data_IF_219752545701
#
_entry.id   IF_219752545701
#
_cell.length_a   1.000
_cell.length_b   1.000
_cell.length_c   1.000
_cell.angle_alpha   90.00
_cell.angle_beta   90.00
_cell.angle_gamma   90.00
#
_symmetry.space_group_name_H-M   'P 1'
#
loop_
_entity.id
_entity.type
_entity.pdbx_description
1 polymer ?
#
# COMPACT_ATOMS: atom_id res chain seq x y z
N UNK A 1 -2.81 7.90 4.43
CA UNK A 1 -2.76 6.60 4.16
C UNK A 1 -2.02 5.71 3.57
N UNK A 2 -1.16 4.97 3.63
CA UNK A 2 -0.83 3.96 2.74
C UNK A 2 -1.31 2.77 2.71
N UNK A 3 -2.02 1.48 2.34
CA UNK A 3 -2.61 0.23 2.61
C UNK A 3 -1.73 -0.64 1.53
N UNK A 4 -0.78 -0.99 1.86
CA UNK A 4 0.43 -2.20 1.02
C UNK A 4 -0.39 -3.68 1.03
N UNK A 5 0.03 -4.44 0.37
CA UNK A 5 -0.77 -5.35 0.17
C UNK A 5 0.49 -6.64 -0.04
N UNK A 6 1.65 -6.79 1.01
CA UNK A 6 2.53 -7.96 0.86
C UNK A 6 1.90 -9.07 0.66
N UNK A 7 2.85 -10.32 -0.51
CA UNK A 7 2.16 -10.77 -0.91
C UNK A 7 1.04 -11.18 -1.83
N UNK A 8 0.57 -9.97 -2.24
CA UNK A 8 -0.20 -9.84 -3.37
C UNK A 8 -1.60 -10.16 -3.02
N UNK A 9 -2.23 -10.46 -2.11
CA UNK A 9 -3.69 -11.10 -1.87
C UNK A 9 -4.38 -10.78 -2.74
N UNK A 10 -4.79 -9.67 -2.97
CA UNK A 10 -5.74 -8.72 -3.74
C UNK A 10 -5.01 -7.89 -4.73
N UNK A 11 -3.85 -7.23 -4.98
CA UNK A 11 -3.03 -6.63 -5.47
C UNK A 11 -2.41 -7.52 -6.47
N UNK A 12 -1.96 -6.41 -7.61
CA UNK A 12 -1.07 -6.97 -9.05
C UNK A 12 0.14 -6.87 -8.69
N UNK A 13 0.48 -6.28 -7.80
CA UNK A 13 2.21 -6.21 -7.30
C UNK A 13 2.59 -5.75 -5.87
N UNK A 14 3.76 -6.41 -5.34
CA UNK A 14 4.21 -6.33 -4.17
C UNK A 14 4.51 -5.08 -3.94
N UNK A 15 3.77 -4.36 -2.97
CA UNK A 15 4.21 -3.01 -2.64
C UNK A 15 4.82 -2.61 -0.94
N UNK A 16 5.49 -1.45 -1.35
CA UNK A 16 6.27 -1.26 -0.14
C UNK A 16 6.66 0.07 0.48
N UNK A 17 5.63 0.77 0.83
CA UNK A 17 5.16 2.26 0.76
C UNK A 17 6.71 2.78 2.02
N UNK A 18 7.20 2.38 2.58
CA UNK A 18 8.03 2.96 3.27
C UNK A 18 9.31 3.52 2.12
N UNK A 19 9.51 3.18 1.11
CA UNK A 19 10.29 3.79 0.02
C UNK A 19 9.93 4.77 -0.32
N UNK A 20 8.47 5.43 -0.26
CA UNK A 20 7.92 6.21 -0.39
C UNK A 20 8.47 7.42 0.87
N UNK A 21 8.08 7.16 2.05
CA UNK A 21 8.47 7.84 3.10
C UNK A 21 9.94 8.31 3.08
N UNK A 22 10.65 7.24 2.72
CA UNK A 22 12.29 7.70 2.90
C UNK A 22 12.53 8.55 1.61
N UNK A 23 12.48 8.33 -0.08
CA UNK A 23 12.61 8.67 -0.98
C UNK A 23 12.02 10.76 -0.46
N UNK A 24 10.84 10.82 -0.45
CA UNK A 24 10.17 11.94 0.15
C UNK A 24 10.80 12.64 1.27
N UNK A 25 11.80 12.27 2.43
CA UNK A 25 11.98 12.34 3.66
C UNK A 25 10.85 12.77 4.51
N UNK A 26 9.74 12.16 4.57
CA UNK A 26 8.97 12.13 5.26
C UNK A 26 8.34 11.31 6.41
N UNK A 27 8.00 11.85 7.54
CA UNK A 27 8.00 10.37 8.80
C UNK A 27 6.56 9.64 8.66
N UNK A 28 7.14 8.24 8.76
CA UNK A 28 6.18 7.01 8.42
C UNK A 28 6.15 6.53 9.51
N UNK A 29 5.15 6.52 9.84
CA UNK A 29 4.30 5.39 11.23
C UNK A 29 3.51 3.86 10.28
N UNK A 30 3.74 2.76 11.26
CA UNK A 30 4.17 1.42 10.72
C UNK A 30 3.21 0.53 11.95
N UNK A 31 2.04 0.82 12.42
CA UNK A 31 1.85 0.42 13.34
C UNK A 31 1.58 -1.40 13.48
N UNK A 32 1.57 -2.11 14.99
CA UNK A 32 2.34 -3.36 15.28
C UNK A 32 0.38 -3.47 15.33
N UNK A 33 -0.42 -2.84 15.98
CA UNK A 33 -1.93 -3.58 16.64
C UNK A 33 -2.89 -2.11 16.40
N UNK A 34 -4.16 -2.67 16.00
CA UNK A 34 -5.04 -1.68 16.50
C UNK A 34 -5.36 -0.65 17.33
N UNK A 35 -4.86 -1.01 18.20
CA UNK A 35 -5.07 0.16 19.61
C UNK A 35 -3.57 1.05 19.25
N UNK A 36 -2.60 0.68 18.80
CA UNK A 36 -1.61 1.82 18.20
C UNK A 36 -2.09 2.32 16.46
N UNK A 37 -2.37 1.76 16.17
CA UNK A 37 -3.28 2.39 14.62
C UNK A 37 -3.54 3.25 14.99
N UNK A 38 -4.67 3.45 15.98
CA UNK A 38 -5.72 4.65 16.51
C UNK A 38 -5.05 5.34 17.10
N UNK A 39 -3.79 5.20 18.09
CA UNK A 39 -2.88 6.19 18.62
C UNK A 39 -2.23 6.76 17.37
N UNK A 40 -1.59 6.51 16.73
CA UNK A 40 -0.73 7.07 15.66
C UNK A 40 -1.61 7.50 14.55
N UNK A 41 -2.99 7.67 14.84
CA UNK A 41 -3.90 9.06 14.01
C UNK A 41 -3.54 10.20 14.61
N UNK A 42 -3.57 10.05 16.01
CA UNK A 42 -3.44 11.45 16.49
C UNK A 42 -2.08 11.91 16.51
N UNK A 43 -1.21 11.12 16.69
CA UNK A 43 0.38 11.68 16.53
C UNK A 43 0.95 11.55 15.68
N UNK A 44 0.15 11.21 14.49
CA UNK A 44 0.76 11.53 13.01
C UNK A 44 -0.05 12.96 12.86
N UNK A 45 -1.15 13.44 13.30
CA UNK A 45 -1.91 14.69 12.90
C UNK A 45 -1.08 15.99 13.98
N UNK A 46 -0.21 15.27 15.29
CA UNK A 46 0.06 16.27 15.73
C UNK A 46 1.79 16.09 15.30
N UNK A 47 1.97 15.46 14.77
CA UNK A 47 3.97 15.37 14.17
C UNK A 47 3.56 16.69 12.63
N UNK A 48 2.79 16.23 11.81
CA UNK A 48 2.45 16.88 10.73
C UNK A 48 2.11 18.57 11.15
N UNK A 49 1.14 19.10 12.01
CA UNK A 49 0.96 20.31 12.54
C UNK A 49 2.50 20.83 13.59
N UNK A 50 3.06 19.74 13.99
CA UNK A 50 4.17 20.64 14.25
C UNK A 50 5.38 20.81 13.52
N UNK A 51 5.33 20.19 12.17
CA UNK A 51 7.01 20.31 11.36
C UNK A 51 5.73 21.09 9.93
N UNK A 52 4.71 20.98 9.65
CA UNK A 52 4.29 21.50 8.92
C UNK A 52 4.22 20.68 7.50
N UNK A 53 4.54 19.84 7.75
CA UNK A 53 4.74 18.32 6.56
C UNK A 53 4.02 17.34 7.09
N UNK A 54 3.71 16.45 5.35
CA UNK A 54 3.06 15.26 5.58
C UNK A 54 3.80 14.25 6.15
N UNK A 55 3.08 13.26 6.93
CA UNK A 55 3.11 12.11 7.30
C UNK A 55 2.72 10.81 6.88
N UNK A 56 3.51 10.11 6.16
CA UNK A 56 3.16 8.71 5.60
C UNK A 56 2.35 7.53 7.52
N UNK A 57 1.00 7.16 7.03
CA UNK A 57 0.64 6.47 7.61
C UNK A 57 0.74 4.52 7.02
N UNK A 58 1.69 3.80 6.95
CA UNK A 58 1.80 2.66 6.41
C UNK A 58 0.46 1.14 6.90
N UNK A 59 0.21 0.98 6.64
CA UNK A 59 -1.08 -0.70 7.19
C UNK A 59 -0.69 -1.33 6.53
N UNK A 60 -0.54 -2.75 6.57
CA UNK A 60 -0.67 -3.84 6.10
C UNK A 60 -1.91 -4.39 5.44
N UNK A 61 -1.99 -5.57 4.81
CA UNK A 61 -3.66 -5.95 4.21
C UNK A 61 -3.64 -6.82 5.66
N UNK A 62 -2.51 -8.05 6.45
CA UNK A 62 -3.08 -8.03 7.76
C UNK A 62 -3.26 -7.34 8.58
N UNK A 63 -3.36 -6.03 9.17
CA UNK A 63 -4.04 -5.58 9.56
C UNK A 63 -4.85 -4.62 9.10
N UNK A 64 -5.14 -4.51 8.25
CA UNK A 64 -6.63 -4.03 7.61
C UNK A 64 -7.42 -5.06 8.09
N UNK A 65 -7.70 -6.43 8.13
CA UNK A 65 -8.10 -7.43 7.54
C UNK A 65 -8.35 -8.08 9.07
N UNK A 66 -7.80 -8.00 10.10
CA UNK A 66 -7.80 -8.12 11.44
C UNK A 66 -8.25 -7.11 12.14
N UNK A 67 -8.91 -7.87 13.62
CA UNK A 67 -9.77 -7.09 14.80
C UNK A 67 -9.42 -7.22 16.19
N UNK A 68 -9.67 -6.21 16.59
CA UNK A 68 -9.21 -6.07 17.90
C UNK A 68 -10.21 -5.20 18.71
N UNK A 69 -10.15 -5.18 19.94
CA UNK A 69 -11.02 -3.94 20.69
C UNK A 69 -9.53 -3.26 21.31
N UNK A 70 -10.28 -1.87 20.64
CA UNK A 70 -9.60 -0.46 21.07
C UNK A 70 -10.02 0.61 22.36
N UNK A 71 -9.50 1.01 23.00
CA UNK A 71 -10.05 1.51 24.01
C UNK A 71 -9.81 2.69 23.40
N UNK A 72 -11.05 3.77 23.59
CA UNK A 72 -11.68 4.95 22.35
C UNK A 72 -10.77 5.94 23.90
N UNK A 73 -9.99 7.27 22.78
CA UNK A 73 -9.69 8.35 23.91
C UNK A 73 -10.84 9.29 23.82
N UNK A 74 -10.87 10.71 25.00
CA UNK A 74 -12.05 11.22 24.74
C UNK A 74 -11.42 12.43 23.39
N UNK A 75 -12.72 13.00 22.83
CA UNK A 75 -12.67 14.00 21.95
C UNK A 75 -11.93 15.41 22.30
N UNK A 76 -10.63 15.28 21.17
CA UNK A 76 -9.96 16.42 21.40
C UNK A 76 -10.53 17.52 21.10
N UNK A 77 -10.45 18.85 21.42
CA UNK A 77 -11.03 20.14 20.59
C UNK A 77 -10.24 20.46 19.18
N UNK A 78 -11.02 21.07 18.69
CA UNK A 78 -10.34 21.21 17.21
C UNK A 78 -9.41 22.51 17.48
N UNK A 79 -8.35 22.19 16.51
CA UNK A 79 -7.12 23.30 16.36
C UNK A 79 -7.68 24.50 16.01
N UNK A 80 -7.20 25.57 16.62
CA UNK A 80 -7.22 27.07 15.77
C UNK A 80 -6.98 26.66 14.60
N UNK A 81 -7.78 27.04 13.42
CA UNK A 81 -7.29 27.79 11.82
C UNK A 81 -5.89 28.59 11.99
N UNK A 82 -5.17 28.03 11.35
CA UNK A 82 -3.92 29.27 11.30
C UNK A 82 -3.36 29.21 10.03
N UNK A 83 -3.67 30.61 9.37
CA UNK A 83 -3.28 30.39 8.10
C UNK A 83 -1.75 31.11 7.68
N UNK A 84 -0.87 30.89 7.24
CA UNK A 84 0.00 31.64 6.71
C UNK A 84 0.05 33.31 6.36
N UNK A 85 0.70 33.97 6.78
CA UNK A 85 0.54 35.45 6.75
C UNK A 85 1.42 35.33 5.31
N UNK A 86 2.48 34.63 4.46
CA UNK A 86 2.99 34.54 3.28
C UNK A 86 2.82 33.89 2.55
N UNK A 87 2.68 33.89 1.43
CA UNK A 87 2.19 32.74 0.26
C UNK A 87 3.53 31.89 0.09
N UNK A 88 5.18 32.45 -0.07
CA UNK A 88 5.99 31.59 -0.10
C UNK A 88 6.21 29.90 0.33
N UNK A 89 5.59 30.08 1.60
CA UNK A 89 5.58 28.44 2.03
C UNK A 89 4.59 27.30 0.66
N UNK A 90 3.82 28.00 0.53
CA UNK A 90 3.42 27.33 -0.94
C UNK A 90 3.02 27.63 -2.52
N UNK A 91 4.10 27.96 -2.74
CA UNK A 91 4.51 28.75 -4.06
C UNK A 91 5.71 27.75 -4.39
N UNK A 92 6.27 27.12 -4.73
CA UNK A 92 7.19 25.86 -5.60
C UNK A 92 7.96 26.86 -6.80
N UNK A 93 8.07 27.70 -6.41
CA UNK A 93 9.54 28.48 -6.99
C UNK A 93 10.62 28.12 -7.22
N UNK A 94 11.63 27.28 -8.06
CA UNK A 94 13.35 26.96 -7.77
C UNK A 94 13.53 28.03 -6.36
N UNK A 95 13.85 29.24 -6.12
CA UNK A 95 13.98 29.66 -5.16
C UNK A 95 13.57 29.26 -3.51
N UNK A 96 12.31 29.31 -3.72
CA UNK A 96 11.55 29.01 -2.51
C UNK A 96 12.27 27.30 -2.48
N UNK A 97 12.27 26.59 -2.86
CA UNK A 97 11.83 25.25 -3.24
C UNK A 97 13.64 24.83 -2.42
N UNK A 98 14.51 25.59 -2.89
CA UNK A 98 15.63 25.38 -2.70
C UNK A 98 15.71 25.41 -0.73
N UNK A 99 15.48 26.88 -0.70
CA UNK A 99 14.91 27.03 0.46
C UNK A 99 14.16 25.98 1.87
N UNK A 100 13.60 25.45 1.65
CA UNK A 100 12.54 24.40 1.77
C UNK A 100 13.18 23.30 1.96
N UNK A 101 13.89 22.70 1.09
CA UNK A 101 14.68 21.57 1.18
C UNK A 101 15.93 21.55 2.48
N UNK A 102 16.48 22.67 2.33
CA UNK A 102 17.45 22.91 3.22
C UNK A 102 17.02 22.87 4.59
N UNK A 103 15.99 23.66 4.74
CA UNK A 103 14.77 22.90 5.90
C UNK A 103 14.16 21.93 6.18
N UNK A 104 14.03 20.98 5.40
CA UNK A 104 14.00 19.61 5.44
C UNK A 104 14.92 19.05 5.79
N UNK A 105 16.10 19.03 5.51
CA UNK A 105 17.31 18.42 5.49
C UNK A 105 17.36 18.97 7.10
N UNK A 106 17.47 19.54 7.73
CA UNK A 106 17.92 20.45 8.60
C UNK A 106 16.54 19.43 9.91
N UNK A 107 15.26 19.58 9.37
CA UNK A 107 14.25 18.67 10.28
C UNK A 107 14.26 17.45 9.98
N UNK A 108 14.75 16.77 9.42
CA UNK A 108 14.78 15.02 9.01
C UNK A 108 15.93 14.37 10.36
N UNK A 109 16.93 15.45 10.77
CA UNK A 109 17.45 15.02 11.85
C UNK A 109 16.92 14.93 12.91
N UNK A 110 15.77 15.60 13.16
CA UNK A 110 14.88 15.72 14.71
C UNK A 110 13.83 14.75 14.43
N UNK A 111 13.83 14.54 13.20
CA UNK A 111 12.68 13.10 13.00
C UNK A 111 13.18 12.17 13.42
N UNK A 112 14.60 11.76 13.34
CA UNK A 112 15.31 10.93 13.87
C UNK A 112 15.49 10.89 14.99
N UNK A 113 15.97 11.90 15.78
CA UNK A 113 15.67 11.83 17.38
C UNK A 113 14.38 11.61 18.34
N UNK A 114 13.05 12.07 16.85
CA UNK A 114 11.90 11.81 17.91
C UNK A 114 11.45 10.52 17.24
N UNK A 115 12.07 9.92 16.45
CA UNK A 115 11.80 8.17 16.36
C UNK A 115 12.62 7.69 17.47
N UNK A 116 13.80 8.25 17.82
CA UNK A 116 14.76 7.51 19.15
C UNK A 116 13.47 7.57 20.30
N UNK A 117 13.01 8.40 20.63
CA UNK A 117 12.88 9.14 21.71
C UNK A 117 10.97 8.67 21.58
N UNK A 118 10.47 7.81 20.79
CA UNK A 118 8.89 7.65 20.31
C UNK A 118 8.77 6.69 21.10
N UNK A 119 7.19 6.72 21.86
CA UNK A 119 7.04 5.56 22.49
C UNK A 119 6.18 4.31 21.37
N UNK A 120 6.32 4.54 20.53
CA UNK A 120 6.09 3.41 19.10
C UNK A 120 7.19 2.61 19.12
N UNK A 121 8.49 3.04 18.75
CA UNK A 121 9.92 2.44 19.21
C UNK A 121 10.01 2.20 20.24
N UNK A 122 10.68 0.89 20.51
CA UNK A 122 10.59 0.21 22.00
C UNK A 122 12.18 -0.57 21.27
N UNK A 123 13.15 -0.15 22.79
CA UNK A 123 14.13 -1.05 22.72
C UNK A 123 13.72 -1.82 24.37
N UNK A 124 13.84 -3.48 23.89
CA UNK A 124 13.73 -4.25 25.43
C UNK A 124 15.24 -5.08 25.58
N UNK A 125 15.63 -4.75 26.85
CA UNK A 125 16.84 -5.30 26.86
C UNK A 125 16.75 -6.84 27.36
N UNK A 126 18.08 -7.49 27.41
CA UNK A 126 17.66 -9.05 27.30
C UNK A 126 19.04 -10.02 27.47
N UNK A 127 19.57 -10.70 28.66
CA UNK A 127 20.40 -11.40 28.69
C UNK A 127 21.82 -11.63 27.91
N UNK A 128 20.99 -12.30 27.06
CA UNK A 128 21.25 -13.80 25.65
C UNK A 128 22.01 -12.31 24.77
N UNK A 129 22.80 -11.98 24.03
CA UNK A 129 23.28 -11.03 23.65
C UNK A 129 23.81 -11.69 21.96
N UNK A 130 23.58 -12.92 22.01
CA UNK A 130 24.14 -13.62 20.66
C UNK A 130 23.50 -13.49 19.40
N UNK A 131 21.99 -12.59 19.69
CA UNK A 131 21.01 -11.99 18.85
C UNK A 131 20.34 -10.84 19.54
N UNK A 132 20.17 -9.99 18.55
CA UNK A 132 19.64 -8.70 18.59
C UNK A 132 18.57 -9.13 17.45
N UNK A 133 16.79 -8.38 17.84
CA UNK A 133 15.73 -8.89 16.90
C UNK A 133 15.18 -7.38 16.92
N UNK A 134 15.18 -6.86 15.61
CA UNK A 134 14.74 -5.34 15.00
C UNK A 134 13.40 -6.24 14.65
N UNK A 135 12.18 -5.66 14.81
CA UNK A 135 10.67 -5.79 14.63
C UNK A 135 9.72 -4.84 14.23
N UNK A 136 9.98 -5.05 12.84
CA UNK A 136 8.93 -3.63 12.19
C UNK A 136 7.32 -3.80 12.48
N UNK A 137 6.43 -2.85 12.45
CA UNK A 137 5.07 -3.08 12.57
C UNK A 137 4.55 -4.29 12.82
N UNK A 138 3.87 -4.51 11.96
CA UNK A 138 3.08 -6.05 12.34
C UNK A 138 3.82 -6.93 12.64
N UNK A 139 5.49 -7.02 11.92
CA UNK A 139 6.39 -8.39 12.11
C UNK A 139 6.65 -8.11 13.51
N UNK A 140 6.31 -7.37 14.18
CA UNK A 140 6.42 -7.50 15.86
C UNK A 140 5.39 -8.36 16.97
N UNK A 141 4.17 -8.65 16.39
CA UNK A 141 3.26 -9.62 16.61
C UNK A 141 3.49 -11.04 16.44
N UNK A 142 4.28 -11.32 15.03
CA UNK A 142 5.10 -12.65 14.98
C UNK A 142 6.44 -12.80 15.68
N UNK A 143 6.80 -12.34 16.07
CA UNK A 143 7.56 -12.36 17.10
C UNK A 143 7.57 -12.54 18.37
N UNK A 144 6.68 -11.71 19.17
CA UNK A 144 5.61 -12.12 20.29
C UNK A 144 4.77 -12.94 20.50
N UNK A 145 4.26 -13.48 19.11
CA UNK A 145 3.90 -14.93 19.46
C UNK A 145 4.55 -16.38 19.36
N UNK A 146 5.69 -16.20 19.29
CA UNK A 146 6.97 -17.28 19.64
C UNK A 146 7.74 -16.95 20.78
N UNK A 147 7.45 -15.63 21.95
CA UNK A 147 7.88 -15.77 22.78
C UNK A 147 6.87 -14.99 24.10
N UNK A 148 5.62 -15.60 24.32
CA UNK A 148 4.48 -15.11 25.19
C UNK A 148 5.06 -14.87 26.12
N UNK A 149 6.23 -15.42 27.26
CA UNK A 149 6.85 -15.19 28.59
C UNK A 149 7.72 -14.06 28.13
N UNK A 150 8.03 -13.60 27.20
CA UNK A 150 9.16 -13.14 27.07
C UNK A 150 10.27 -13.19 25.87
N UNK A 151 10.88 -12.39 25.36
CA UNK A 151 12.12 -13.23 24.39
C UNK A 151 13.69 -12.93 25.41
N UNK A 152 14.35 -13.80 24.90
CA UNK A 152 15.61 -14.18 25.52
C UNK A 152 16.65 -13.00 25.09
N UNK A 153 16.00 -12.66 23.57
CA UNK A 153 17.27 -11.51 23.37
C UNK A 153 16.67 -10.17 23.09
N UNK A 154 17.33 -9.28 23.09
CA UNK A 154 17.07 -7.89 23.20
C UNK A 154 16.22 -7.87 21.49
N UNK A 155 15.34 -6.98 22.00
CA UNK A 155 14.37 -6.56 20.90
C UNK A 155 14.10 -4.81 20.47
N UNK A 156 14.24 -4.47 19.42
CA UNK A 156 14.07 -3.13 19.02
C UNK A 156 12.53 -3.41 18.24
N UNK A 157 11.40 -2.79 18.79
CA UNK A 157 10.21 -2.40 17.54
C UNK A 157 10.36 -1.31 16.97
N UNK A 158 10.44 -1.19 15.73
CA UNK A 158 10.32 -0.05 15.04
C UNK A 158 9.20 0.22 14.42
N UNK A 159 8.27 0.96 14.85
CA UNK A 159 6.92 1.23 14.17
C UNK A 159 7.08 3.04 13.92
N UNK A 160 7.77 3.81 14.28
CA UNK A 160 8.52 4.77 13.48
C UNK A 160 9.26 5.28 12.91
N UNK A 161 9.36 5.96 11.67
CA UNK A 161 10.41 6.07 11.04
C UNK A 161 10.96 7.43 10.66
N UNK A 162 11.97 8.04 10.37
CA UNK A 162 12.71 7.47 10.06
C UNK A 162 13.44 6.77 11.19
N UNK A 163 14.41 5.37 10.69
CA UNK A 163 15.11 4.53 11.80
C UNK A 163 15.21 5.10 12.69
N UNK A 164 15.59 4.84 14.11
CA UNK A 164 16.08 5.43 14.95
C UNK A 164 17.50 5.02 15.15
N UNK A 165 18.27 5.30 14.37
CA UNK A 165 19.79 5.04 14.10
C UNK A 165 20.74 4.79 15.65
N UNK A 166 20.61 5.43 16.51
CA UNK A 166 20.79 5.92 17.73
C UNK A 166 20.60 4.52 18.41
N UNK A 167 19.11 3.71 18.59
CA UNK A 167 18.87 2.52 19.19
C UNK A 167 19.39 1.59 18.44
N UNK A 168 19.56 1.55 17.16
CA UNK A 168 20.19 0.69 16.18
C UNK A 168 21.62 0.59 16.43
N UNK A 169 22.39 1.39 16.62
CA UNK A 169 23.78 1.54 16.68
C UNK A 169 24.47 0.67 18.13
N UNK A 170 22.88 0.72 19.24
CA UNK A 170 23.40 0.68 20.43
C UNK A 170 23.06 -0.94 20.26
N UNK A 171 21.93 -1.36 19.60
CA UNK A 171 21.84 -2.87 19.52
C UNK A 171 22.95 -3.50 18.95
N UNK A 172 23.50 -3.06 17.37
CA UNK A 172 24.80 -3.74 16.86
C UNK A 172 26.21 -3.65 17.49
N UNK A 173 26.07 -3.24 18.49
CA UNK A 173 27.37 -2.87 19.19
C UNK A 173 27.03 -3.74 20.52
N UNK A 174 25.95 -4.18 20.97
CA UNK A 174 25.68 -4.89 22.29
C UNK A 174 25.52 -6.76 22.10
N UNK A 175 25.52 -6.92 20.37
CA UNK A 175 24.85 -8.03 19.41
C UNK A 175 25.78 -8.58 18.75
N UNK A 176 25.95 -10.02 18.74
CA UNK A 176 26.98 -10.49 18.05
C UNK A 176 26.40 -10.52 16.52
N UNK A 177 25.00 -10.57 16.44
CA UNK A 177 24.62 -11.14 15.17
C UNK A 177 22.75 -10.23 15.22
N UNK A 178 22.72 -9.55 13.98
CA UNK A 178 21.08 -9.08 14.16
C UNK A 178 20.08 -9.38 13.30
N UNK A 179 18.63 -10.27 13.56
CA UNK A 179 17.79 -10.46 13.20
C UNK A 179 16.79 -9.44 12.58
N UNK A 180 16.41 -9.01 11.43
CA UNK A 180 15.78 -8.18 10.86
C UNK A 180 13.99 -8.66 10.54
N UNK A 181 13.13 -8.64 11.23
CA UNK A 181 11.77 -9.27 10.89
C UNK A 181 11.06 -8.03 10.30
N UNK A 182 10.71 -8.24 8.75
CA UNK A 182 10.05 -6.89 8.22
C UNK A 182 8.79 -7.41 7.25
N UNK A 183 8.02 -6.74 7.13
CA UNK A 183 6.76 -7.26 6.22
C UNK A 183 6.62 -6.43 4.81
N UNK A 184 6.70 -6.95 4.17
CA UNK A 184 7.51 -6.53 2.63
C UNK A 184 8.29 -6.30 1.95
N UNK A 185 9.55 -5.29 1.77
CA UNK A 185 10.28 -5.26 1.24
C UNK A 185 11.45 -5.13 2.23
N UNK A 186 13.06 -6.04 2.09
CA UNK A 186 14.24 -5.68 2.80
C UNK A 186 14.65 -4.01 3.47
N UNK A 187 13.47 -3.44 3.29
CA UNK A 187 13.70 -1.94 3.35
C UNK A 187 15.08 -1.42 4.92
N UNK A 188 14.62 -2.17 5.79
CA UNK A 188 15.66 -1.69 7.38
C UNK A 188 16.89 -2.57 7.14
N UNK A 189 16.86 -3.62 6.59
CA UNK A 189 17.92 -4.74 6.50
C UNK A 189 18.83 -4.02 5.28
N UNK A 190 18.43 -3.76 4.03
CA UNK A 190 19.20 -2.54 3.46
C UNK A 190 20.04 -1.51 3.90
N UNK A 191 19.15 -0.83 4.57
CA UNK A 191 19.43 0.20 5.07
C UNK A 191 20.37 0.35 6.28
N UNK A 192 20.91 -0.84 7.03
CA UNK A 192 21.66 -1.14 8.21
C UNK A 192 22.85 -1.75 7.55
N UNK A 193 22.91 -2.14 6.31
CA UNK A 193 24.13 -2.28 5.67
C UNK A 193 24.97 -1.29 5.12
N UNK A 194 24.44 -0.03 5.07
CA UNK A 194 24.92 1.12 4.75
C UNK A 194 25.01 2.27 6.12
N UNK A 195 24.54 1.84 7.42
CA UNK A 195 24.33 2.43 8.62
C UNK A 195 25.57 2.09 9.43
N UNK A 196 25.60 0.42 9.64
CA UNK A 196 26.73 0.32 10.39
C UNK A 196 27.76 0.24 10.38
N UNK A 197 29.05 0.43 10.93
CA UNK A 197 30.62 0.74 10.62
C UNK A 197 30.89 -0.24 10.76
N UNK A 198 30.58 -0.98 11.83
CA UNK A 198 31.16 -2.77 11.84
C UNK A 198 30.52 -4.15 10.83
N UNK A 199 31.17 -4.66 11.01
CA UNK A 199 30.59 -5.92 10.34
C UNK A 199 30.16 -6.90 11.45
N UNK A 200 28.94 -6.56 11.47
CA UNK A 200 27.84 -7.24 12.30
C UNK A 200 27.03 -8.58 11.75
N UNK A 201 26.84 -9.23 12.06
CA UNK A 201 26.25 -10.43 10.73
C UNK A 201 24.63 -9.79 11.12
N UNK A 202 23.74 -9.42 9.74
CA UNK A 202 22.88 -9.17 9.39
C UNK A 202 21.72 -10.16 8.88
N UNK A 203 20.95 -10.46 9.78
CA UNK A 203 20.02 -11.79 8.73
C UNK A 203 18.93 -11.42 8.75
N UNK A 204 17.93 -11.75 7.81
CA UNK A 204 16.56 -11.28 7.32
C UNK A 204 16.23 -11.94 5.71
N UNK A 205 15.62 -10.62 5.13
CA UNK A 205 14.98 -11.53 3.80
C UNK A 205 15.96 -11.32 2.67
N UNK A 206 17.53 -10.44 2.64
CA UNK A 206 18.46 -10.68 1.96
C UNK A 206 19.25 -11.90 2.16
N UNK A 207 19.48 -11.98 3.26
CA UNK A 207 20.08 -13.43 3.79
C UNK A 207 19.55 -14.84 3.87
N UNK A 208 18.45 -14.89 3.54
CA UNK A 208 17.93 -15.93 3.57
C UNK A 208 16.98 -17.20 4.78
N UNK A 209 17.26 -16.78 5.70
CA UNK A 209 16.33 -16.69 7.06
C UNK A 209 15.14 -16.43 7.19
N UNK A 210 14.63 -15.16 6.80
CA UNK A 210 13.30 -15.19 6.13
C UNK A 210 13.06 -14.87 4.57
N UNK A 211 11.76 -15.58 4.03
CA UNK A 211 11.19 -15.58 3.05
C UNK A 211 11.64 -14.46 2.09
N UNK A 212 12.25 -14.44 0.90
CA UNK A 212 12.34 -13.23 0.34
C UNK A 212 11.11 -13.01 -0.08
N UNK A 213 9.84 -13.90 -1.03
CA UNK A 213 8.73 -13.47 -1.29
C UNK A 213 7.17 -14.00 -0.15
N UNK A 214 6.24 -13.50 -0.33
CA UNK A 214 5.25 -13.76 0.22
C UNK A 214 5.56 -13.13 1.70
N UNK A 215 4.06 -13.31 2.53
CA UNK A 215 3.92 -12.94 3.51
C UNK A 215 4.53 -13.30 4.87
N UNK A 216 4.95 -12.78 5.47
CA UNK A 216 5.59 -13.24 6.81
C UNK A 216 4.14 -13.87 7.72
N UNK A 217 4.71 -15.28 8.60
CA UNK A 217 3.92 -15.65 9.30
C UNK A 217 4.77 -15.59 10.88
N UNK A 218 4.34 -16.07 12.03
CA UNK A 218 4.69 -16.82 12.86
C UNK A 218 5.60 -17.51 13.06
N UNK A 219 5.19 -18.59 12.06
CA UNK A 219 6.19 -19.91 11.90
C UNK A 219 7.29 -19.89 10.96
N UNK A 220 7.31 -18.52 9.79
CA UNK A 220 8.33 -18.47 9.11
C UNK A 220 9.35 -17.23 10.16
N UNK A 221 8.60 -17.01 10.97
CA UNK A 221 9.34 -15.69 12.33
C UNK A 221 10.47 -17.34 13.16
N UNK A 222 9.40 -18.18 13.41
CA UNK A 222 9.94 -19.11 14.27
C UNK A 222 10.80 -19.88 14.02
N UNK A 223 10.84 -20.40 12.46
CA UNK A 223 11.97 -21.19 11.51
C UNK A 223 13.38 -19.74 11.48
N UNK A 224 12.81 -18.79 11.47
CA UNK A 224 14.28 -17.48 11.53
C UNK A 224 14.83 -17.87 12.62
N UNK A 225 14.49 -18.03 13.75
CA UNK A 225 14.95 -18.24 15.05
C UNK A 225 15.31 -19.59 16.05
N UNK A 226 15.37 -20.24 14.79
CA UNK A 226 15.75 -21.56 15.04
C UNK A 226 14.77 -22.95 16.31
N UNK A 227 13.41 -22.25 16.45
CA UNK A 227 12.48 -22.66 17.40
C UNK A 227 11.85 -23.92 16.98
N UNK A 228 11.67 -25.29 16.96
CA UNK A 228 10.79 -25.84 16.58
C UNK A 228 9.59 -25.64 15.98
N UNK A 229 9.30 -26.51 14.70
CA UNK A 229 7.72 -25.93 14.39
C UNK A 229 7.09 -26.26 15.33
N UNK A 230 5.39 -25.37 15.44
CA UNK A 230 4.27 -25.69 15.72
C UNK A 230 3.70 -26.83 15.16
N UNK A 231 2.58 -27.87 16.35
CA UNK A 231 1.89 -28.87 15.50
C UNK A 231 1.28 -28.15 14.52
N UNK A 232 1.07 -29.23 13.26
CA UNK A 232 0.06 -27.77 12.26
C UNK A 232 -1.31 -29.13 12.78
N UNK A 233 -2.56 -27.92 12.91
CA UNK A 233 -3.69 -28.94 12.63
C UNK A 233 -4.09 -29.11 11.04
N UNK A 234 -4.67 -30.36 10.74
CA UNK A 234 -4.86 -30.30 9.56
C UNK A 234 -6.13 -29.63 9.55
N UNK A 235 -6.19 -28.97 7.82
CA UNK A 235 -7.26 -28.03 7.53
C UNK A 235 -8.78 -28.98 7.73
N UNK A 236 -9.78 -28.32 8.03
CA UNK A 236 -10.76 -28.79 8.34
C UNK A 236 -11.65 -28.86 7.08
N UNK A 237 -12.42 -30.57 6.96
CA UNK A 237 -12.85 -30.47 5.39
C UNK A 237 -14.04 -29.61 5.57
N UNK A 238 -14.67 -29.03 6.00
CA UNK A 238 -15.26 -27.54 5.75
C UNK A 238 -15.27 -26.52 5.40
N UNK A 239 -13.64 -26.14 5.45
CA UNK A 239 -13.04 -24.99 4.40
C UNK A 239 -13.11 -25.53 3.27
N UNK A 240 -13.92 -24.29 2.20
CA UNK A 240 -13.52 -24.91 0.87
C UNK A 240 -12.91 -23.40 0.05
N UNK A 241 -12.17 -23.38 -0.93
CA UNK A 241 -11.71 -22.58 -1.59
C UNK A 241 -13.17 -21.39 -2.19
N UNK A 242 -12.59 -20.37 -1.92
CA UNK A 242 -13.58 -19.19 -2.45
C UNK A 242 -13.02 -18.39 -3.46
N UNK A 243 -12.55 -18.56 -4.54
CA UNK A 243 -11.75 -17.77 -5.74
C UNK A 243 -12.67 -16.83 -6.08
N UNK A 244 -12.21 -15.60 -6.45
CA UNK A 244 -12.79 -14.40 -6.49
C UNK A 244 -13.74 -14.58 -7.85
N UNK A 245 -14.67 -14.04 -8.02
CA UNK A 245 -15.33 -14.40 -9.73
C UNK A 245 -16.71 -12.85 -9.69
N UNK A 246 -17.36 -13.15 -10.66
CA UNK A 246 -18.20 -11.80 -11.11
C UNK A 246 -19.81 -12.60 -10.05
N UNK A 247 -20.21 -11.31 -9.72
CA UNK A 247 -21.15 -11.99 -8.87
C UNK A 247 -22.23 -12.29 -9.74
N UNK A 248 -23.75 -12.85 -9.28
CA UNK A 248 -24.69 -13.33 -9.93
C UNK A 248 -25.39 -12.38 -10.31
N UNK A 249 -25.97 -11.91 -11.85
CA UNK A 249 -26.88 -11.02 -12.26
C UNK A 249 -25.63 -9.80 -11.96
N UNK A 250 -24.89 -9.66 -12.37
CA UNK A 250 -23.75 -8.77 -12.34
C UNK A 250 -23.68 -8.28 -13.69
N UNK A 251 -24.09 -6.92 -14.41
CA UNK A 251 -23.69 -6.00 -15.49
C UNK A 251 -22.35 -6.90 -16.58
N UNK A 252 -21.35 -6.65 -15.44
CA UNK A 252 -20.01 -6.81 -15.96
C UNK A 252 -20.23 -8.33 -16.96
N UNK A 253 -21.13 -8.80 -16.35
CA UNK A 253 -21.01 -10.61 -16.95
C UNK A 253 -21.91 -10.60 -18.29
N UNK A 254 -22.85 -9.40 -18.15
CA UNK A 254 -23.37 -8.95 -19.58
C UNK A 254 -22.85 -8.46 -20.88
N UNK A 255 -21.72 -7.20 -19.81
CA UNK A 255 -20.91 -6.60 -21.18
C UNK A 255 -19.69 -7.49 -21.77
N UNK A 256 -19.35 -8.52 -20.71
CA UNK A 256 -18.28 -9.06 -21.51
C UNK A 256 -18.54 -10.33 -22.40
N UNK A 257 -19.83 -10.91 -22.19
CA UNK A 257 -20.38 -11.84 -23.18
C UNK A 257 -20.42 -11.29 -24.34
N UNK A 258 -20.98 -9.98 -24.46
CA UNK A 258 -21.34 -9.11 -25.56
C UNK A 258 -20.39 -8.20 -26.29
N UNK A 259 -19.08 -8.10 -25.63
CA UNK A 259 -17.84 -7.70 -25.67
C UNK A 259 -16.96 -8.91 -26.81
N UNK A 260 -16.57 -9.98 -25.86
CA UNK A 260 -16.29 -12.19 -26.22
C UNK A 260 -16.85 -11.85 -27.63
N UNK A 261 -18.04 -11.96 -27.98
CA UNK A 261 -19.04 -11.90 -29.27
C UNK A 261 -17.93 -11.11 -30.07
N UNK A 262 -18.54 -9.58 -29.71
CA UNK A 262 -17.64 -8.94 -31.03
C UNK A 262 -16.57 -8.96 -31.29
N UNK A 263 -15.45 -8.99 -30.31
CA UNK A 263 -14.21 -9.10 -30.12
C UNK A 263 -13.32 -10.45 -31.35
N UNK A 264 -14.38 -11.49 -31.09
CA UNK A 264 -14.22 -12.18 -31.78
C UNK A 264 -14.66 -12.73 -33.45
N UNK A 265 -15.00 -11.43 -33.47
CA UNK A 265 -15.23 -10.93 -35.26
C UNK A 265 -13.61 -10.46 -36.12
N UNK A 266 -12.87 -10.56 -35.38
CA UNK A 266 -11.30 -9.43 -35.79
C UNK A 266 -10.62 -10.65 -34.64
N UNK A 267 -9.95 -10.73 -36.07
CA UNK A 267 -8.49 -11.54 -36.05
C UNK A 267 -7.83 -11.02 -34.72
N UNK A 268 -7.33 -9.87 -34.73
CA UNK A 268 -6.35 -9.21 -33.97
C UNK A 268 -6.72 -8.55 -32.78
N UNK A 269 -8.40 -8.43 -32.71
CA UNK A 269 -8.82 -7.68 -31.31
C UNK A 269 -8.10 -7.57 -30.31
N UNK A 270 -7.53 -6.91 -29.45
CA UNK A 270 -7.47 -6.67 -28.30
C UNK A 270 -7.94 -5.97 -27.11
N UNK A 271 -8.19 -6.24 -26.19
CA UNK A 271 -9.05 -5.83 -24.93
C UNK A 271 -8.04 -5.07 -23.47
N UNK A 272 -7.99 -3.92 -23.55
CA UNK A 272 -7.34 -3.44 -22.32
C UNK A 272 -7.92 -2.95 -21.58
N UNK A 273 -7.53 -3.71 -19.92
CA UNK A 273 -8.38 -3.66 -18.75
C UNK A 273 -7.35 -3.05 -17.71
N UNK A 274 -8.07 -2.34 -16.96
CA UNK A 274 -7.23 -1.79 -15.45
C UNK A 274 -8.43 -2.70 -14.11
N UNK A 275 -7.94 -1.68 -13.16
CA UNK A 275 -8.48 -2.50 -11.90
C UNK A 275 -9.86 -2.05 -11.45
N UNK A 276 -10.77 -3.24 -11.50
CA UNK A 276 -11.79 -2.97 -10.73
C UNK A 276 -12.32 -4.60 -10.78
N UNK A 277 -14.12 -4.06 -10.74
CA UNK A 277 -14.39 -5.53 -10.57
C UNK A 277 -14.57 -6.46 -11.63
N UNK A 278 -14.43 -5.16 -12.62
CA UNK A 278 -14.26 -5.92 -13.98
C UNK A 278 -13.06 -6.60 -14.74
N UNK A 279 -11.73 -6.54 -14.05
CA UNK A 279 -10.85 -7.05 -13.67
C UNK A 279 -10.83 -8.60 -13.96
N UNK A 280 -11.80 -9.12 -13.54
CA UNK A 280 -12.54 -10.92 -13.01
C UNK A 280 -12.68 -11.21 -14.38
N UNK A 281 -13.23 -10.45 -15.46
CA UNK A 281 -13.36 -10.74 -16.80
C UNK A 281 -12.15 -11.48 -17.11
N UNK A 282 -10.64 -11.27 -16.47
CA UNK A 282 -9.67 -12.40 -16.95
C UNK A 282 -10.05 -14.14 -16.63
N UNK A 283 -11.06 -14.37 -15.81
CA UNK A 283 -11.50 -15.41 -15.29
C UNK A 283 -12.67 -16.29 -15.82
N UNK A 284 -12.30 -17.43 -15.82
CA UNK A 284 -13.33 -18.16 -16.41
C UNK A 284 -14.82 -17.98 -15.99
N UNK A 285 -15.82 -17.68 -17.39
CA UNK A 285 -16.16 -18.22 -18.49
C UNK A 285 -15.34 -17.01 -19.59
N UNK A 286 -15.25 -16.00 -19.44
CA UNK A 286 -14.96 -14.89 -20.06
C UNK A 286 -13.39 -14.69 -20.99
N UNK A 287 -12.69 -14.97 -19.74
CA UNK A 287 -11.02 -14.54 -21.13
C UNK A 287 -11.31 -13.77 -21.50
N UNK A 288 -11.63 -12.13 -21.39
CA UNK A 288 -12.33 -11.53 -22.35
C UNK A 288 -11.40 -9.98 -22.23
N UNK A 289 -10.02 -10.33 -20.93
CA UNK A 289 -9.00 -9.14 -21.25
C UNK A 289 -7.72 -9.64 -21.27
N UNK A 290 -6.59 -8.83 -22.15
CA UNK A 290 -5.76 -9.08 -22.13
C UNK A 290 -4.41 -8.43 -21.43
N UNK A 291 -4.82 -7.58 -20.68
CA UNK A 291 -4.41 -6.34 -19.82
C UNK A 291 -5.03 -6.23 -18.48
N UNK A 292 -4.06 -6.16 -17.90
CA UNK A 292 -4.32 -5.77 -16.01
C UNK A 292 -3.31 -4.92 -15.47
N UNK A 293 -3.60 -3.86 -15.19
CA UNK A 293 -2.80 -3.04 -14.63
C UNK A 293 -2.98 -1.93 -13.72
N UNK A 294 -2.77 -0.58 -13.52
CA UNK A 294 -3.13 0.14 -12.13
C UNK A 294 -4.56 0.81 -13.15
N UNK A 295 -5.04 1.71 -12.17
CA UNK A 295 -6.74 1.90 -12.53
C UNK A 295 -5.73 3.30 -13.69
N UNK A 296 -7.10 3.40 -14.34
CA UNK A 296 -7.33 4.29 -15.90
C UNK A 296 -5.42 3.72 -17.05
N UNK A 297 -5.34 2.32 -16.46
CA UNK A 297 -4.10 2.17 -17.55
C UNK A 297 -4.73 1.32 -18.64
N UNK A 298 -5.96 1.07 -18.27
CA UNK A 298 -7.03 0.76 -19.74
C UNK A 298 -6.76 1.44 -21.53
N UNK A 299 -7.35 3.04 -21.22
CA UNK A 299 -7.37 3.93 -21.99
C UNK A 299 -6.17 4.20 -22.51
N UNK A 300 -4.69 4.40 -21.48
CA UNK A 300 -3.58 4.48 -22.13
C UNK A 300 -3.01 3.82 -22.92
N UNK A 301 -3.38 2.50 -22.08
CA UNK A 301 -2.80 1.41 -23.03
C UNK A 301 -3.07 0.70 -24.29
N UNK A 302 -4.75 0.94 -24.11
CA UNK A 302 -5.03 0.99 -25.73
C UNK A 302 -4.93 1.87 -26.57
N UNK A 303 -4.58 2.92 -26.30
CA UNK A 303 -4.17 4.15 -27.19
C UNK A 303 -2.71 4.02 -27.77
N UNK A 304 -1.72 3.65 -26.63
CA UNK A 304 -0.42 3.21 -27.10
C UNK A 304 -0.26 2.29 -28.23
N UNK A 305 -1.18 0.89 -27.75
CA UNK A 305 -1.16 -0.09 -29.32
C UNK A 305 -1.88 0.23 -30.19
N UNK A 306 -2.90 1.45 -29.75
CA UNK A 306 -3.51 1.71 -31.42
C UNK A 306 -2.45 2.97 -32.26
N UNK A 307 -1.61 3.60 -31.31
CA UNK A 307 -0.60 4.63 -32.19
C UNK A 307 0.28 3.44 -32.54
N UNK A 308 1.00 2.45 -32.25
CA UNK A 308 1.73 1.46 -32.72
C UNK A 308 1.20 0.52 -33.73
N UNK A 309 -0.10 0.43 -33.93
CA UNK A 309 -0.80 0.11 -35.31
C UNK A 309 -1.61 -1.48 -34.85
N UNK A 310 -2.29 -1.27 -33.63
CA UNK A 310 -2.79 -2.01 -32.80
C UNK A 310 -4.41 -2.15 -32.83
N UNK A 311 -4.94 -2.69 -34.16
CA UNK A 311 -6.45 -2.90 -34.61
C UNK A 311 -7.18 -3.86 -34.59
N UNK A 312 -8.24 -4.36 -33.87
CA UNK A 312 -9.22 -2.92 -32.86
C UNK A 312 -8.37 -3.36 -31.58
N UNK A 313 -8.36 -1.77 -31.39
CA UNK A 313 -7.60 -1.75 -29.34
C UNK A 313 -9.05 -1.39 -28.63
N UNK A 314 -9.48 -1.64 -27.61
CA UNK A 314 -10.58 -1.48 -26.78
C UNK A 314 -10.47 -1.69 -25.37
N UNK A 315 -10.15 -0.39 -24.63
CA UNK A 315 -10.72 -0.40 -23.28
C UNK A 315 -11.72 -0.57 -22.76
N UNK A 316 -11.79 -1.50 -21.39
CA UNK A 316 -12.95 -1.45 -20.76
C UNK A 316 -12.06 -1.16 -19.64
N UNK A 317 -12.87 0.00 -18.80
CA UNK A 317 -12.79 0.70 -17.32
C UNK A 317 -14.10 0.67 -16.71
N UNK A 318 -13.96 0.79 -15.31
CA UNK A 318 -15.53 1.06 -14.51
C UNK A 318 -15.65 2.56 -14.25
N UNK A 319 -16.46 3.13 -13.82
CA UNK A 319 -17.43 3.90 -13.84
C UNK A 319 -16.67 4.95 -12.54
N UNK A 320 -16.47 4.50 -11.54
CA UNK A 320 -14.92 5.21 -10.35
C UNK A 320 -13.83 5.16 -10.63
N UNK A 321 -13.31 4.37 -11.44
CA UNK A 321 -11.99 4.28 -12.52
C UNK A 321 -12.07 5.26 -13.26
N UNK A 322 -12.80 5.43 -13.75
CA UNK A 322 -12.60 6.70 -14.94
C UNK A 322 -12.79 7.67 -14.45
N UNK A 323 -13.66 7.83 -13.21
CA UNK A 323 -13.63 9.08 -13.12
C UNK A 323 -12.20 9.43 -12.31
N UNK A 324 -11.83 8.70 -11.35
CA UNK A 324 -10.67 8.70 -10.33
C UNK A 324 -9.37 9.10 -11.37
N UNK A 325 -9.07 8.32 -12.59
CA UNK A 325 -7.94 8.40 -13.42
C UNK A 325 -7.70 8.24 -14.87
N UNK A 326 -9.03 7.66 -15.30
CA UNK A 326 -9.56 7.63 -16.79
C UNK A 326 -9.55 8.94 -17.99
N UNK A 327 -9.92 9.55 -17.27
CA UNK A 327 -10.28 11.05 -18.25
C UNK A 327 -9.72 11.66 -18.83
N UNK A 328 -8.32 11.83 -18.19
CA UNK A 328 -7.40 12.39 -18.72
C UNK A 328 -6.41 11.53 -19.98
N UNK A 329 -6.29 10.17 -19.96
CA UNK A 329 -6.28 9.14 -21.04
C UNK A 329 -7.15 9.50 -21.60
N UNK A 330 -8.37 9.59 -22.09
CA UNK A 330 -9.69 9.43 -23.01
C UNK A 330 -9.34 11.11 -23.48
N UNK A 331 -9.11 12.18 -22.61
CA UNK A 331 -8.49 13.18 -23.83
C UNK A 331 -7.27 13.57 -24.39
N UNK A 332 -6.28 12.98 -24.66
CA UNK A 332 -5.38 12.43 -24.86
C UNK A 332 -5.52 11.99 -25.91
N UNK A 333 -6.10 10.42 -25.74
CA UNK A 333 -6.40 9.96 -27.60
C UNK A 333 -7.83 10.75 -28.22
N UNK A 334 -8.40 11.30 -27.84
CA UNK A 334 -9.36 12.12 -28.21
C UNK A 334 -8.72 13.31 -29.24
N UNK A 335 -7.45 14.23 -28.34
CA UNK A 335 -6.99 15.11 -29.09
C UNK A 335 -5.71 14.72 -30.07
N UNK A 336 -5.15 13.80 -30.05
CA UNK A 336 -4.95 13.04 -30.53
C UNK A 336 -5.48 12.02 -32.10
N UNK A 337 -6.81 12.23 -31.98
CA UNK A 337 -7.51 11.24 -33.06
C UNK A 337 -7.40 9.99 -33.46
N UNK A 338 -6.73 9.28 -32.27
CA UNK A 338 -6.56 8.07 -31.58
C UNK A 338 -7.60 6.85 -31.95
N UNK A 339 -7.27 5.92 -32.80
CA UNK A 339 -8.75 4.85 -33.51
C UNK A 339 -8.51 3.92 -32.11
N UNK A 340 -9.35 4.30 -30.92
CA UNK A 340 -10.08 3.10 -29.60
C UNK A 340 -11.09 3.23 -29.34
N UNK A 341 -11.80 2.34 -28.96
CA UNK A 341 -13.53 2.73 -28.19
C UNK A 341 -12.94 1.62 -26.98
N UNK A 342 -13.35 3.08 -26.43
CA UNK A 342 -13.39 2.91 -24.72
C UNK A 342 -14.77 2.46 -24.28
N UNK A 343 -15.29 1.57 -23.25
CA UNK A 343 -16.35 1.09 -22.72
C UNK A 343 -16.39 1.32 -21.62
N UNK A 344 -16.97 2.20 -20.62
CA UNK A 344 -17.54 2.50 -19.26
C UNK A 344 -18.06 1.41 -19.09
N UNK A 345 -17.97 0.35 -17.69
CA UNK A 345 -18.50 -0.04 -17.26
C UNK A 345 -18.90 0.29 -15.73
N UNK A 346 -20.69 0.91 -16.06
CA UNK A 346 -21.03 1.44 -15.00
C UNK A 346 -21.88 1.04 -14.62
N UNK A 347 -21.74 0.49 -12.85
CA UNK A 347 -22.28 0.33 -12.11
C UNK A 347 -22.79 1.15 -10.71
N UNK A 348 -22.53 1.87 -10.72
CA UNK A 348 -22.97 3.57 -9.80
C UNK A 348 -22.12 2.90 -8.55
N UNK A 349 -21.18 2.41 -8.69
CA UNK A 349 -20.61 2.08 -6.96
C UNK A 349 -19.15 1.53 -7.41
N UNK A 350 -18.31 1.92 -6.18
CA UNK A 350 -16.97 1.54 -6.42
C UNK A 350 -16.86 -0.14 -5.65
N UNK A 351 -17.41 -0.95 -6.26
CA UNK A 351 -17.65 -2.20 -5.87
C UNK A 351 -17.07 -3.60 -5.24
N UNK A 352 -15.57 -3.16 -6.08
CA UNK A 352 -14.58 -4.25 -5.36
C UNK A 352 -14.27 -4.30 -4.00
N UNK A 353 -14.01 -3.13 -3.57
CA UNK A 353 -13.73 -2.58 -2.59
C UNK A 353 -15.01 -2.17 -1.17
N UNK A 354 -16.14 -2.68 -1.44
CA UNK A 354 -17.46 -2.57 -0.80
C UNK A 354 -18.37 -1.72 -0.76
N UNK A 355 -18.69 -1.36 -2.10
CA UNK A 355 -20.03 -0.99 -2.12
C UNK A 355 -19.32 1.01 -2.07
N UNK A 356 -18.59 1.66 -1.87
CA UNK A 356 -18.24 2.78 -1.85
C UNK A 356 -18.56 4.54 -2.70
N UNK A 357 -19.18 5.58 -2.68
CA UNK A 357 -19.57 6.40 -3.21
C UNK A 357 -18.16 6.53 -4.04
N UNK A 358 -18.43 7.16 -5.12
CA UNK A 358 -17.52 7.96 -6.11
C UNK A 358 -17.93 9.20 -6.88
N UNK A 359 -17.27 9.71 -7.34
CA UNK A 359 -17.48 10.91 -8.25
C UNK A 359 -18.26 10.48 -9.34
N UNK A 360 -18.54 9.15 -9.96
CA UNK A 360 -19.48 8.82 -10.55
C UNK A 360 -20.87 8.25 -10.14
N UNK A 361 -21.24 8.27 -8.69
CA UNK A 361 -22.27 7.85 -8.17
C UNK A 361 -23.08 8.67 -8.02
N UNK A 362 -23.22 10.01 -8.65
CA UNK A 362 -24.29 10.86 -8.74
C UNK A 362 -24.40 11.51 -7.23
N UNK A 363 -24.36 10.81 -6.49
CA UNK A 363 -24.23 11.37 -4.76
C UNK A 363 -23.91 12.62 -4.40
N UNK A 364 -22.81 12.97 -4.86
CA UNK A 364 -21.96 13.94 -5.18
C UNK A 364 -22.46 15.18 -6.15
N UNK A 365 -23.14 16.06 -5.59
CA UNK A 365 -23.93 17.23 -6.28
C UNK A 365 -23.28 17.45 -7.97
N UNK A 366 -24.10 18.17 -8.75
CA UNK A 366 -24.50 17.63 -10.10
C UNK A 366 -23.76 18.37 -10.99
N UNK A 367 -21.96 17.87 -10.60
CA UNK A 367 -21.22 17.82 -11.98
C UNK A 367 -21.27 16.47 -12.47
N UNK A 368 -22.48 16.10 -12.68
CA UNK A 368 -23.12 14.87 -13.00
C UNK A 368 -21.74 13.93 -14.29
N UNK A 369 -21.78 12.88 -13.95
CA UNK A 369 -21.10 11.99 -15.06
C UNK A 369 -22.11 12.27 -16.13
N UNK A 370 -23.33 12.57 -16.07
CA UNK A 370 -24.48 13.02 -17.73
C UNK A 370 -23.75 13.93 -18.31
N UNK A 371 -23.00 14.96 -17.58
CA UNK A 371 -22.35 15.95 -18.59
C UNK A 371 -21.05 15.34 -19.11
N UNK A 372 -20.24 14.36 -18.70
CA UNK A 372 -19.22 13.55 -18.96
C UNK A 372 -19.72 12.59 -19.93
N UNK A 373 -20.93 12.58 -20.22
CA UNK A 373 -21.06 11.17 -21.38
C UNK A 373 -22.12 11.94 -22.43
N UNK A 374 -22.07 12.87 -22.89
CA UNK A 374 -23.73 13.61 -23.83
C UNK A 374 -24.09 12.82 -24.67
N UNK A 375 -23.44 11.54 -24.84
CA UNK A 375 -24.05 10.47 -25.84
C UNK A 375 -24.61 9.25 -25.27
N UNK A 376 -25.47 9.67 -24.13
CA UNK A 376 -26.10 8.13 -23.47
C UNK A 376 -27.00 7.92 -24.43
N UNK A 377 -27.55 6.68 -25.55
CA UNK A 377 -28.62 6.33 -25.94
C UNK A 377 -29.63 6.79 -24.81
N UNK A 378 -30.61 7.66 -25.22
CA UNK A 378 -31.79 7.53 -24.16
C UNK A 378 -32.68 6.50 -25.12
N UNK A 379 -32.45 4.99 -23.98
CA UNK A 379 -33.14 3.64 -24.40
C UNK A 379 -34.72 3.69 -23.84
#
# INVERSE_FOLDING_TARGET
VAADDPSMHSSQNEQDSRFYGKFALVPTFEPSTQQEAYEMVQAAFDFSEKYRIPVLMRLTTRMAHSRAMVEPREARPENSLAYPARTRQWVLMPGNSRVRYEALLADYARFEEEAAASPFNRYADAEDKSLGIIACGIAYNYLAENYPDGCPHPVLKISQYPLPQELVRRMASECKALLIIEEGQPVVEEALRGILPAPVEIRGRMSGELPRTGELTPDSVRTALGLAPHATLAASGIVVPRPPALCQGCGHRDMYTALTEVAGEYENAKVFSDIGCYTLGWLSPFHAIDTCVDMGASITMAKGAADAGQHPALAVIGDSTFTHSGMTGLLDAVNEGTNITVVISDNLTTGMTGGQDSAGTGRLEPVSYTHLQPTRPRL
#
